data_IF_779159850485
#
_entry.id   IF_779159850485
#
_cell.length_a   1.000
_cell.length_b   1.000
_cell.length_c   1.000
_cell.angle_alpha   90.00
_cell.angle_beta   90.00
_cell.angle_gamma   90.00
#
_symmetry.space_group_name_H-M   'P 1'
#
loop_
_entity.id
_entity.type
_entity.pdbx_description
1 polymer ?
#
# COMPACT_ATOMS: atom_id res chain seq x y z
N UNK A 1 -23.68 6.23 -7.83
CA UNK A 1 -22.65 6.89 -7.49
C UNK A 1 -21.59 6.15 -8.35
N UNK A 2 -20.61 6.76 -8.88
CA UNK A 2 -19.18 6.11 -9.36
C UNK A 2 -18.43 5.32 -8.21
N UNK A 3 -17.77 4.66 -8.43
CA UNK A 3 -16.39 3.85 -7.76
C UNK A 3 -16.08 5.29 -6.88
N UNK A 4 -15.50 5.84 -8.38
CA UNK A 4 -14.58 7.04 -7.59
C UNK A 4 -15.61 7.82 -6.48
N UNK A 5 -16.20 8.32 -6.47
CA UNK A 5 -17.32 8.90 -5.66
C UNK A 5 -17.38 8.33 -4.41
N UNK A 6 -17.69 6.93 -4.28
CA UNK A 6 -17.97 6.14 -3.45
C UNK A 6 -15.89 6.35 -2.56
N UNK A 7 -14.93 6.05 -3.53
CA UNK A 7 -13.67 6.44 -2.69
C UNK A 7 -13.68 7.29 -2.27
N UNK A 8 -13.90 8.75 -2.41
CA UNK A 8 -13.86 9.71 -1.74
C UNK A 8 -14.69 10.00 -0.23
N UNK A 9 -15.92 9.84 -0.42
CA UNK A 9 -16.78 9.67 0.79
C UNK A 9 -16.38 8.39 1.85
N UNK A 10 -15.99 7.27 1.59
CA UNK A 10 -15.51 6.35 2.40
C UNK A 10 -14.19 6.11 2.87
N UNK A 11 -13.75 6.83 3.95
CA UNK A 11 -12.17 6.63 4.26
C UNK A 11 -12.06 5.51 4.72
N UNK A 12 -12.54 4.15 4.58
CA UNK A 12 -12.29 2.76 4.18
C UNK A 12 -12.83 2.04 2.73
N UNK A 13 -12.83 2.46 2.00
CA UNK A 13 -13.87 2.46 0.72
C UNK A 13 -13.78 1.16 0.42
N UNK A 14 -12.42 0.59 0.08
CA UNK A 14 -12.13 -0.65 -0.27
C UNK A 14 -12.96 -1.98 0.63
N UNK A 15 -13.29 -1.54 1.71
CA UNK A 15 -13.49 -2.34 2.90
C UNK A 15 -14.78 -3.09 2.45
N UNK A 16 -15.70 -2.42 2.36
CA UNK A 16 -17.18 -2.31 1.92
C UNK A 16 -17.41 -2.75 0.42
N UNK A 17 -16.60 -2.41 -0.33
CA UNK A 17 -17.09 -1.74 -1.59
C UNK A 17 -17.18 -3.38 -1.99
N UNK A 18 -17.89 -3.93 -3.46
CA UNK A 18 -17.60 -5.07 -3.90
C UNK A 18 -15.91 -5.63 -4.48
N UNK A 19 -16.26 -6.95 -4.82
CA UNK A 19 -14.62 -7.65 -5.23
C UNK A 19 -14.47 -6.92 -6.04
N UNK A 20 -15.26 -6.44 -7.32
CA UNK A 20 -15.27 -6.08 -8.40
C UNK A 20 -13.96 -4.68 -8.30
N UNK A 21 -14.28 -3.97 -7.69
CA UNK A 21 -13.35 -3.04 -7.25
C UNK A 21 -12.51 -3.03 -6.45
N UNK A 22 -12.08 -4.00 -5.52
CA UNK A 22 -10.60 -4.41 -5.11
C UNK A 22 -9.79 -4.66 -6.06
N UNK A 23 -10.22 -5.29 -7.73
CA UNK A 23 -9.67 -6.18 -8.73
C UNK A 23 -9.58 -4.53 -9.35
N UNK A 24 -10.17 -3.40 -9.09
CA UNK A 24 -9.85 -2.04 -10.17
C UNK A 24 -8.75 -1.53 -9.28
N UNK A 25 -7.23 -1.80 -10.57
CA UNK A 25 -6.46 -0.70 -9.89
C UNK A 25 -6.37 0.82 -9.84
N UNK A 26 -7.32 1.25 -10.75
CA UNK A 26 -7.71 2.88 -10.93
C UNK A 26 -8.07 3.54 -9.49
N UNK A 27 -9.05 2.45 -9.09
CA UNK A 27 -9.70 2.37 -8.02
C UNK A 27 -9.20 2.14 -6.72
N UNK A 28 -8.09 1.13 -6.29
CA UNK A 28 -7.35 0.68 -5.53
C UNK A 28 -6.12 2.32 -5.26
N UNK A 29 -5.85 2.43 -6.36
CA UNK A 29 -5.03 3.77 -7.12
C UNK A 29 -5.34 4.98 -5.63
N UNK A 30 -6.94 5.22 -6.72
CA UNK A 30 -7.18 6.28 -6.13
C UNK A 30 -7.68 5.99 -4.49
N UNK A 31 -7.97 5.03 -4.12
CA UNK A 31 -7.99 4.62 -2.70
C UNK A 31 -6.27 5.13 -2.18
N UNK A 32 -5.49 4.69 -2.15
CA UNK A 32 -4.50 4.77 -1.72
C UNK A 32 -4.18 6.41 -1.68
N UNK A 33 -4.61 7.29 -2.58
CA UNK A 33 -4.07 8.23 -2.74
C UNK A 33 -4.91 9.24 -1.77
N UNK A 34 -6.24 9.02 -1.54
CA UNK A 34 -7.12 9.64 -0.68
C UNK A 34 -6.81 10.04 0.96
N UNK A 35 -6.38 11.09 1.36
CA UNK A 35 -5.94 11.48 2.75
C UNK A 35 -6.57 10.82 3.46
N UNK A 36 -8.02 10.73 3.63
CA UNK A 36 -8.85 10.07 4.25
C UNK A 36 -9.01 8.37 4.62
N UNK A 37 -8.03 7.69 3.80
CA UNK A 37 -7.97 6.71 3.85
C UNK A 37 -6.63 5.95 4.24
N UNK A 38 -6.37 5.95 5.32
CA UNK A 38 -5.43 6.13 6.50
C UNK A 38 -4.20 4.77 6.00
N UNK A 39 -3.83 4.88 4.55
CA UNK A 39 -2.82 3.54 4.75
C UNK A 39 -3.17 2.21 4.49
N UNK A 40 -4.81 2.03 4.34
CA UNK A 40 -5.06 0.55 4.42
C UNK A 40 -6.06 0.03 2.78
N UNK A 41 -5.37 0.62 2.24
CA UNK A 41 -6.30 0.64 1.22
C UNK A 41 -5.48 -0.46 -0.07
N UNK A 42 -4.26 -0.30 0.42
CA UNK A 42 -3.57 -1.84 0.24
C UNK A 42 -4.37 -3.35 0.66
N UNK A 43 -4.88 -3.31 1.81
CA UNK A 43 -5.29 -4.04 2.43
C UNK A 43 -6.16 -5.17 1.97
N UNK A 44 -7.19 -4.11 1.12
CA UNK A 44 -8.43 -5.19 0.64
C UNK A 44 -7.82 -5.22 -0.64
N UNK A 45 -6.83 -4.83 -1.43
CA UNK A 45 -6.66 -4.74 -2.99
C UNK A 45 -6.62 -6.58 -2.83
N UNK A 46 -6.79 -6.93 -4.22
CA UNK A 46 -7.10 -8.23 -4.53
C UNK A 46 -5.38 -8.40 -4.20
N UNK A 47 -5.26 -10.00 -4.42
CA UNK A 47 -3.60 -10.36 -4.52
C UNK A 47 -2.37 -10.44 -5.64
N UNK A 48 -3.41 -10.01 -6.46
CA UNK A 48 -2.79 -9.47 -8.07
C UNK A 48 -2.26 -8.26 -8.05
N UNK A 49 -3.12 -6.93 -7.44
CA UNK A 49 -2.68 -5.85 -7.20
C UNK A 49 -1.92 -5.33 -6.03
N UNK A 50 -1.84 -6.72 -5.14
CA UNK A 50 -0.88 -6.12 -4.16
C UNK A 50 0.26 -7.30 -4.50
N UNK A 51 0.53 -7.23 -5.82
CA UNK A 51 1.77 -7.77 -6.17
C UNK A 51 2.46 -6.49 -6.98
N UNK A 52 1.02 -5.42 -7.75
CA UNK A 52 1.74 -4.78 -8.52
C UNK A 52 2.48 -3.66 -7.95
N UNK A 53 3.98 -3.68 -8.24
CA UNK A 53 4.95 -2.77 -7.66
C UNK A 53 4.85 -1.46 -8.19
N UNK A 54 3.90 -0.82 -9.01
CA UNK A 54 3.94 0.74 -9.02
C UNK A 54 2.57 1.02 -8.11
N UNK A 55 1.99 0.08 -7.67
CA UNK A 55 0.60 0.54 -7.10
C UNK A 55 1.58 -0.03 -5.46
N UNK A 56 2.02 -0.61 -5.00
CA UNK A 56 2.91 -0.96 -4.32
C UNK A 56 3.89 0.07 -3.52
N UNK A 57 4.63 0.91 -4.74
CA UNK A 57 5.19 2.09 -4.55
C UNK A 57 4.35 3.27 -3.84
N UNK A 58 2.98 3.43 -4.43
CA UNK A 58 2.31 4.57 -4.47
C UNK A 58 1.90 4.37 -3.01
N UNK A 59 1.35 3.32 -2.67
CA UNK A 59 0.84 2.84 -1.62
C UNK A 59 1.78 3.36 -0.32
N UNK A 60 3.25 2.75 -0.49
CA UNK A 60 4.32 3.15 0.45
C UNK A 60 4.70 4.53 0.51
N UNK A 61 4.23 4.93 -0.58
CA UNK A 61 4.76 6.30 -0.28
C UNK A 61 3.86 7.21 -0.04
N UNK A 62 2.29 6.93 0.29
CA UNK A 62 0.75 7.68 1.15
C UNK A 62 1.67 7.18 2.53
N UNK A 63 2.10 6.23 3.09
CA UNK A 63 2.15 5.47 4.54
C UNK A 63 3.43 4.31 4.57
N UNK A 64 4.48 4.24 4.56
CA UNK A 64 5.33 3.19 4.66
C UNK A 64 4.86 1.62 5.22
N UNK A 65 4.18 1.97 6.10
CA UNK A 65 3.66 0.77 7.03
C UNK A 65 2.67 0.04 5.99
N UNK A 66 2.34 0.57 4.30
CA UNK A 66 1.24 0.09 3.76
C UNK A 66 2.63 -1.56 3.10
N UNK A 67 3.42 -1.00 2.78
CA UNK A 67 4.25 -2.28 2.91
C UNK A 67 4.23 -3.69 3.48
N UNK A 68 3.78 -3.64 4.62
CA UNK A 68 2.91 -5.07 5.17
C UNK A 68 1.98 -5.70 4.47
N UNK A 69 1.25 -5.37 3.65
CA UNK A 69 -0.08 -5.66 2.35
C UNK A 69 0.49 -6.21 1.32
N UNK A 70 1.73 -5.49 0.98
CA UNK A 70 2.68 -5.66 -0.39
C UNK A 70 2.73 -7.18 -0.75
N UNK A 71 3.01 -8.12 -1.44
CA UNK A 71 3.10 -9.60 -1.86
C UNK A 71 4.63 -9.71 -0.96
N UNK A 72 4.99 -10.89 -0.75
CA UNK A 72 6.06 -11.63 0.07
C UNK A 72 7.40 -10.93 -0.66
N UNK A 73 7.46 -11.26 -1.99
CA UNK A 73 8.52 -10.34 -2.91
C UNK A 73 8.72 -9.33 -3.02
N UNK A 74 7.71 -8.33 -2.47
CA UNK A 74 7.95 -6.79 -2.45
C UNK A 74 8.20 -6.54 -1.16
N UNK A 75 7.41 -6.90 -0.36
CA UNK A 75 8.19 -6.96 1.37
C UNK A 75 9.83 -6.95 1.32
N UNK A 76 10.25 -7.59 0.35
CA UNK A 76 12.04 -8.08 0.28
C UNK A 76 13.06 -7.23 -0.87
N UNK A 77 11.50 -6.73 -1.90
CA UNK A 77 11.98 -5.73 -2.58
C UNK A 77 13.09 -4.60 -2.05
N UNK A 78 14.52 -4.13 -2.24
CA UNK A 78 14.99 -3.46 -1.60
C UNK A 78 15.03 -1.94 -2.15
N UNK A 79 14.18 -1.72 -2.90
CA UNK A 79 13.69 -0.51 -3.35
C UNK A 79 12.41 0.33 -3.01
N UNK A 80 11.68 -0.64 -2.65
CA UNK A 80 10.44 -0.64 -2.27
C UNK A 80 10.41 -0.52 -0.49
N UNK A 81 11.30 -1.27 -0.33
CA UNK A 81 11.78 -1.29 1.40
C UNK A 81 12.53 0.05 2.07
N UNK A 82 13.05 0.61 1.03
CA UNK A 82 13.59 2.09 1.31
C UNK A 82 12.98 3.35 1.01
N UNK A 83 12.22 2.91 0.27
CA UNK A 83 10.96 4.15 0.15
C UNK A 83 10.19 3.93 1.33
N UNK A 84 9.93 2.65 1.45
CA UNK A 84 9.15 2.74 2.87
C UNK A 84 9.73 3.34 3.68
N UNK A 85 10.64 2.98 4.42
CA UNK A 85 11.66 3.27 5.60
C UNK A 85 11.92 5.17 5.49
N UNK A 86 12.29 5.17 3.97
CA UNK A 86 12.03 6.63 3.96
C UNK A 86 10.39 7.46 4.52
N UNK A 87 9.97 6.81 4.42
CA UNK A 87 8.60 7.54 4.44
C UNK A 87 7.78 7.45 5.95
N UNK A 88 8.41 6.48 6.65
CA UNK A 88 7.74 5.51 7.66
C UNK A 88 9.38 5.20 8.40
N UNK A 89 9.98 5.67 9.12
CA UNK A 89 11.45 5.04 9.80
C UNK A 89 10.96 4.18 11.09
N UNK A 90 9.79 3.82 11.28
CA UNK A 90 9.41 2.60 11.76
C UNK A 90 9.28 1.40 11.02
N UNK A 91 9.23 1.52 9.59
CA UNK A 91 8.91 0.24 8.66
C UNK A 91 10.26 -0.57 8.92
N UNK A 92 11.20 -0.58 9.69
CA UNK A 92 12.26 -0.95 9.61
C UNK A 92 11.91 -2.37 10.64
N UNK A 93 10.65 -2.50 11.55
CA UNK A 93 10.48 -3.60 12.60
C UNK A 93 9.21 -4.29 11.70
N UNK A 94 9.18 -3.90 10.34
CA UNK A 94 8.51 -5.01 9.83
C UNK A 94 9.21 -6.17 8.79
N UNK A 95 10.65 -5.54 8.47
CA UNK A 95 11.61 -6.14 7.47
C UNK A 95 12.70 -6.65 8.21
N UNK A 96 12.22 -7.18 9.25
CA UNK A 96 13.47 -7.53 10.90
C UNK A 96 15.10 -7.93 10.20
N UNK A 97 14.61 -8.62 8.53
CA UNK A 97 15.86 -8.91 7.80
C UNK A 97 16.80 -7.64 7.42
N UNK A 98 16.06 -7.01 7.00
CA UNK A 98 17.02 -5.68 6.11
C UNK A 98 17.44 -4.70 7.30
N UNK A 99 17.54 -4.93 8.29
CA UNK A 99 17.97 -4.58 9.96
C UNK A 99 19.88 -4.97 10.13
N UNK A 100 19.80 -5.30 8.71
CA UNK A 100 22.01 -6.21 8.84
C UNK A 100 22.09 -4.82 8.07
N UNK A 101 21.55 -4.27 7.14
CA UNK A 101 21.93 -3.59 5.40
C UNK A 101 22.32 -2.11 6.36
N UNK A 102 23.58 -2.13 6.04
CA UNK A 102 24.07 -0.74 7.36
C UNK A 102 23.87 0.62 6.17
N UNK A 103 23.44 0.35 5.04
CA UNK A 103 23.24 1.61 4.03
C UNK A 103 21.36 1.99 4.25
N UNK A 104 20.86 1.36 5.52
CA UNK A 104 19.43 1.80 5.60
C UNK A 104 18.98 2.42 6.52
N UNK A 105 20.33 3.03 7.77
CA UNK A 105 20.20 3.48 9.09
C UNK A 105 21.52 4.73 8.84
#
# INVERSE_FOLDING_TARGET
ASALAQVREFGQALRHMAEEFKRDREVVLQAVREPKCYGSALQYAAEELKRDRGLVLEAVRASGWNLQYAAVELQQDRDVVLEAVRNAGGVLQLVGDLRRDRAVV
#
